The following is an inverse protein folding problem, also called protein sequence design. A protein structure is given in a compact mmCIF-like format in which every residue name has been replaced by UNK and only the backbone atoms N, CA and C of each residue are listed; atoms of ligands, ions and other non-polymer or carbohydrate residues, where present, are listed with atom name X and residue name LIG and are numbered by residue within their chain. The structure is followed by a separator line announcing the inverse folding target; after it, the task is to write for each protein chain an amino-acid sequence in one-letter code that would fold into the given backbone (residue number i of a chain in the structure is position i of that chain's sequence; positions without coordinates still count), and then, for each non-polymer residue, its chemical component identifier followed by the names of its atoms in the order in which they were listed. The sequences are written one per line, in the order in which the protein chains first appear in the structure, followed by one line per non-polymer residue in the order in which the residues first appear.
data_IF_104492529042
#
_entry.id   IF_104492529042
#
_cell.length_a   1.000
_cell.length_b   1.000
_cell.length_c   1.000
_cell.angle_alpha   90.00
_cell.angle_beta   90.00
_cell.angle_gamma   90.00
#
_symmetry.space_group_name_H-M   'P 1'
#
loop_
_entity.id
_entity.type
_entity.pdbx_description
1 polymer ?
#
# COMPACT_ATOMS: atom_id res chain seq x y z
N UNK A 1 48.37 -41.26 48.60
CA UNK A 1 47.80 -42.26 47.41
C UNK A 1 47.43 -41.04 46.40
N UNK A 2 48.03 -39.92 45.95
CA UNK A 2 47.32 -39.30 45.18
C UNK A 2 47.15 -39.18 43.79
N UNK A 3 46.20 -39.39 43.14
CA UNK A 3 46.29 -39.43 41.62
C UNK A 3 45.58 -38.38 40.93
N UNK A 4 46.60 -37.77 40.32
CA UNK A 4 46.57 -36.68 40.09
C UNK A 4 46.14 -36.66 38.26
N UNK A 5 45.02 -36.72 38.05
CA UNK A 5 44.29 -37.05 36.83
C UNK A 5 44.81 -35.66 35.71
N UNK A 6 45.75 -36.11 34.35
CA UNK A 6 46.04 -35.47 33.51
C UNK A 6 44.98 -35.27 32.45
N UNK A 7 44.86 -33.66 32.10
CA UNK A 7 44.00 -33.63 31.04
C UNK A 7 44.66 -33.83 29.56
N UNK A 8 43.53 -35.11 28.63
CA UNK A 8 44.22 -35.57 27.66
C UNK A 8 44.06 -34.59 26.35
N UNK A 9 45.41 -34.03 26.37
CA UNK A 9 45.68 -33.33 24.87
C UNK A 9 45.07 -33.61 23.79
N UNK A 10 44.23 -33.35 22.76
CA UNK A 10 43.58 -34.03 21.88
C UNK A 10 45.56 -33.68 20.82
N UNK A 11 45.96 -34.48 20.38
CA UNK A 11 46.55 -33.71 19.18
C UNK A 11 46.47 -33.93 18.11
N UNK A 12 46.23 -32.69 17.38
CA UNK A 12 45.60 -32.62 15.96
C UNK A 12 46.87 -32.74 15.20
N UNK A 13 46.63 -34.09 15.00
CA UNK A 13 47.60 -34.46 13.67
C UNK A 13 46.91 -33.76 12.20
N UNK A 14 48.09 -32.43 12.32
CA UNK A 14 47.05 -31.45 11.22
C UNK A 14 47.47 -32.42 9.64
N UNK A 15 46.38 -32.85 8.77
CA UNK A 15 46.37 -33.41 7.96
C UNK A 15 46.89 -32.44 6.56
N UNK A 16 48.07 -32.72 6.13
CA UNK A 16 48.73 -31.44 5.17
C UNK A 16 48.17 -32.21 4.27
N UNK A 17 47.17 -31.33 3.12
CA UNK A 17 46.85 -30.87 1.93
C UNK A 17 45.24 -31.18 2.14
N UNK A 18 44.52 -29.99 1.43
CA UNK A 18 42.93 -30.20 1.34
C UNK A 18 42.68 -28.63 1.24
N UNK A 19 41.38 -28.30 0.27
CA UNK A 19 40.93 -26.98 0.85
C UNK A 19 40.84 -26.80 2.37
N UNK A 20 41.22 -25.33 2.74
CA UNK A 20 40.37 -25.33 3.95
C UNK A 20 39.15 -25.39 4.19
N UNK A 21 38.77 -25.97 5.77
CA UNK A 21 37.45 -26.98 6.09
C UNK A 21 37.23 -25.52 6.38
N UNK A 22 35.69 -25.50 5.95
CA UNK A 22 34.85 -24.36 6.37
C UNK A 22 34.41 -24.17 7.34
N UNK A 23 34.59 -22.84 8.13
CA UNK A 23 34.33 -22.37 9.64
C UNK A 23 32.63 -23.01 10.47
N UNK A 24 32.23 -23.87 11.37
CA UNK A 24 31.16 -24.26 11.64
C UNK A 24 30.19 -23.39 11.51
N UNK A 25 30.39 -22.11 11.59
CA UNK A 25 29.48 -21.30 11.62
C UNK A 25 29.20 -20.58 10.48
N UNK A 26 30.36 -21.12 9.45
CA UNK A 26 29.12 -20.71 7.87
C UNK A 26 29.25 -22.36 7.12
N UNK A 27 29.32 -23.44 8.05
CA UNK A 27 28.87 -24.61 7.35
C UNK A 27 27.65 -24.87 6.95
N UNK A 28 26.88 -24.84 5.86
CA UNK A 28 25.52 -25.45 5.71
C UNK A 28 25.26 -26.44 5.63
N UNK A 29 24.79 -26.97 7.25
CA UNK A 29 24.65 -28.41 7.31
C UNK A 29 23.25 -29.09 7.58
N UNK A 30 22.18 -28.19 7.23
CA UNK A 30 20.59 -28.59 7.40
C UNK A 30 20.13 -28.06 6.04
N UNK A 31 19.44 -29.15 5.49
CA UNK A 31 18.73 -29.00 4.13
C UNK A 31 17.51 -29.01 4.22
N UNK A 32 16.42 -27.86 3.99
CA UNK A 32 14.59 -28.05 3.56
C UNK A 32 14.83 -28.22 1.98
N UNK A 33 13.86 -28.99 1.71
CA UNK A 33 13.45 -29.57 0.57
C UNK A 33 11.71 -29.16 -0.11
N UNK A 34 11.85 -28.04 -1.11
CA UNK A 34 10.59 -28.22 -1.79
C UNK A 34 10.29 -28.26 -2.74
N UNK A 35 9.61 -28.68 -3.26
CA UNK A 35 8.92 -29.16 -5.02
C UNK A 35 8.42 -28.13 -5.35
N UNK A 36 8.73 -28.00 -6.54
CA UNK A 36 7.63 -26.70 -7.27
C UNK A 36 7.16 -27.07 -8.82
N UNK A 37 6.01 -26.84 -8.58
CA UNK A 37 5.16 -26.81 -10.25
C UNK A 37 6.48 -26.14 -11.09
N UNK A 38 5.62 -26.57 -12.44
CA UNK A 38 6.93 -26.51 -13.84
C UNK A 38 6.41 -24.91 -13.86
N UNK A 39 5.66 -24.27 -13.53
CA UNK A 39 5.17 -22.62 -13.77
C UNK A 39 6.22 -22.28 -12.57
N UNK A 40 6.59 -22.57 -11.20
CA UNK A 40 6.72 -21.91 -10.37
C UNK A 40 8.38 -21.88 -10.54
N UNK A 41 9.08 -22.73 -10.88
CA UNK A 41 10.28 -23.43 -11.30
C UNK A 41 10.61 -22.73 -12.10
N UNK A 42 10.18 -22.31 -14.01
CA UNK A 42 10.42 -21.37 -14.46
C UNK A 42 10.36 -20.08 -14.24
N UNK A 43 9.35 -19.62 -13.23
CA UNK A 43 9.55 -18.22 -12.56
C UNK A 43 10.48 -17.89 -11.97
N UNK A 44 11.23 -18.54 -10.82
CA UNK A 44 12.20 -18.85 -9.62
C UNK A 44 13.37 -18.23 -10.87
N UNK A 45 13.56 -19.20 -12.15
CA UNK A 45 14.26 -19.33 -12.27
C UNK A 45 14.73 -18.00 -13.67
N UNK A 46 13.54 -17.84 -13.88
CA UNK A 46 13.97 -16.60 -14.70
C UNK A 46 14.34 -15.23 -13.34
N UNK A 47 13.72 -15.07 -11.96
CA UNK A 47 14.18 -14.25 -10.95
C UNK A 47 15.33 -14.43 -10.99
N UNK A 48 16.08 -15.76 -10.70
CA UNK A 48 17.31 -15.91 -10.09
C UNK A 48 18.14 -15.32 -11.57
N UNK A 49 18.05 -15.76 -12.37
CA UNK A 49 18.82 -14.96 -13.68
C UNK A 49 18.86 -13.86 -13.89
N UNK A 50 17.71 -12.78 -13.89
CA UNK A 50 17.69 -11.24 -13.47
C UNK A 50 18.34 -11.02 -12.47
N UNK A 51 18.30 -11.68 -11.38
CA UNK A 51 19.45 -10.95 -10.23
C UNK A 51 21.09 -11.35 -10.60
N UNK A 52 20.81 -12.28 -11.72
CA UNK A 52 22.73 -12.98 -11.47
C UNK A 52 23.04 -13.61 -10.43
N UNK A 53 21.93 -14.48 -9.86
CA UNK A 53 22.24 -15.32 -9.13
C UNK A 53 22.03 -17.36 -9.39
N UNK A 54 23.21 -17.66 -8.82
CA UNK A 54 22.38 -19.03 -9.05
C UNK A 54 21.15 -19.59 -8.06
N UNK A 55 19.98 -20.66 -9.01
CA UNK A 55 18.65 -20.53 -8.27
C UNK A 55 18.53 -21.07 -6.85
N UNK A 56 19.37 -21.86 -6.34
CA UNK A 56 19.51 -22.40 -4.90
C UNK A 56 19.90 -21.09 -3.78
N UNK A 57 20.98 -19.96 -4.51
CA UNK A 57 21.09 -19.08 -3.57
C UNK A 57 20.09 -18.02 -3.63
N UNK A 58 19.47 -17.93 -4.66
CA UNK A 58 18.37 -16.63 -4.70
C UNK A 58 17.59 -17.45 -3.83
N UNK A 59 16.51 -18.40 -4.53
CA UNK A 59 15.58 -18.99 -3.25
C UNK A 59 16.46 -18.94 -1.87
N UNK A 60 17.15 -19.18 -1.53
CA UNK A 60 17.77 -19.31 0.16
C UNK A 60 17.96 -17.63 0.89
N UNK A 61 18.53 -16.72 -0.26
CA UNK A 61 18.39 -15.41 0.34
C UNK A 61 16.88 -14.46 0.18
N UNK A 62 16.41 -14.80 -0.46
CA UNK A 62 15.18 -14.02 -0.58
C UNK A 62 14.64 -14.86 0.43
N UNK A 63 14.58 -16.23 0.61
CA UNK A 63 13.81 -16.98 1.95
C UNK A 63 14.19 -16.12 3.32
N UNK A 64 15.26 -15.65 3.35
CA UNK A 64 16.21 -14.86 4.84
C UNK A 64 15.89 -13.11 4.78
N UNK A 65 15.76 -12.96 3.39
CA UNK A 65 15.66 -11.27 3.22
C UNK A 65 14.13 -10.76 3.56
N UNK A 66 13.07 -11.81 2.90
CA UNK A 66 11.93 -11.74 2.81
C UNK A 66 11.43 -11.04 4.63
N UNK A 67 11.21 -9.95 4.92
CA UNK A 67 10.51 -9.61 6.03
C UNK A 67 9.33 -10.37 6.21
N UNK A 68 8.94 -11.39 6.80
CA UNK A 68 7.66 -11.83 7.04
C UNK A 68 6.66 -10.66 7.08
N UNK A 69 5.85 -11.01 6.06
CA UNK A 69 4.44 -9.93 5.80
C UNK A 69 4.23 -9.38 7.32
N UNK A 70 4.33 -8.39 7.69
CA UNK A 70 4.14 -7.77 9.22
C UNK A 70 2.47 -7.71 9.18
N UNK A 71 1.74 -8.17 9.38
CA UNK A 71 0.91 -8.27 9.63
C UNK A 71 0.01 -6.86 10.48
N UNK A 72 -0.42 -6.52 9.30
CA UNK A 72 -1.12 -4.91 9.81
C UNK A 72 -1.30 -4.84 10.97
N UNK A 73 -0.59 -3.86 12.02
CA UNK A 73 -0.87 -3.31 13.28
C UNK A 73 -2.13 -2.97 13.64
N UNK A 74 -3.00 -3.15 14.60
CA UNK A 74 -3.80 -2.78 15.22
C UNK A 74 -4.21 -1.35 14.93
N UNK A 75 -2.97 -0.39 15.12
CA UNK A 75 -2.71 0.54 14.59
C UNK A 75 -3.17 1.21 13.08
N UNK A 76 -2.85 0.02 12.37
CA UNK A 76 -3.06 0.50 11.02
C UNK A 76 -4.32 0.74 10.54
N UNK A 77 -4.97 -0.35 11.24
CA UNK A 77 -7.13 -0.14 11.23
C UNK A 77 -7.39 0.93 11.32
N UNK A 78 -6.97 1.19 12.85
CA UNK A 78 -7.37 2.87 13.06
C UNK A 78 -6.74 3.91 12.38
N UNK A 79 -5.79 3.90 11.63
CA UNK A 79 -5.51 5.34 10.64
C UNK A 79 -6.26 4.79 9.61
N UNK A 80 -6.59 3.42 8.90
CA UNK A 80 -7.56 3.21 7.64
C UNK A 80 -8.84 3.59 7.68
N UNK A 81 -9.54 3.19 9.43
CA UNK A 81 -10.69 3.73 9.62
C UNK A 81 -11.32 5.20 9.79
N UNK A 82 -10.24 6.41 10.18
CA UNK A 82 -9.39 7.48 10.06
C UNK A 82 -10.05 7.87 8.92
N UNK A 83 -9.43 7.78 7.99
CA UNK A 83 -9.28 7.98 6.66
C UNK A 83 -10.39 7.86 5.73
N UNK A 84 -11.54 6.36 6.19
CA UNK A 84 -12.75 6.36 5.32
C UNK A 84 -13.47 7.65 6.01
N UNK A 85 -14.05 8.07 6.98
CA UNK A 85 -14.43 8.75 7.72
C UNK A 85 -14.01 9.90 7.16
N UNK A 86 -12.70 10.87 7.19
CA UNK A 86 -12.79 11.60 6.14
C UNK A 86 -13.06 11.60 4.93
N UNK A 87 -12.73 10.43 4.19
CA UNK A 87 -13.02 10.64 2.98
C UNK A 87 -14.76 10.93 2.59
N UNK A 88 -15.19 10.11 3.97
CA UNK A 88 -17.12 10.21 3.76
C UNK A 88 -17.25 11.77 3.94
N UNK A 89 -16.92 12.27 4.89
CA UNK A 89 -16.91 13.82 5.49
C UNK A 89 -16.61 14.27 4.00
N UNK A 90 -15.94 14.39 3.52
CA UNK A 90 -15.14 15.46 2.25
C UNK A 90 -16.28 15.19 0.91
N UNK A 91 -16.62 13.79 0.99
CA UNK A 91 -17.39 13.86 0.04
C UNK A 91 -19.66 14.23 0.51
N UNK A 92 -19.72 14.36 1.80
CA UNK A 92 -20.65 15.20 2.25
C UNK A 92 -20.47 16.71 2.05
N UNK A 93 -19.12 17.22 2.56
CA UNK A 93 -19.12 18.71 1.71
C UNK A 93 -19.11 19.01 0.66
N UNK A 94 -18.52 18.28 -0.60
CA UNK A 94 -18.98 18.25 -2.08
C UNK A 94 -20.52 18.12 -2.15
N UNK A 95 -21.42 17.69 -1.53
CA UNK A 95 -22.90 17.06 -1.96
C UNK A 95 -23.24 18.19 -1.57
N UNK A 96 -23.33 18.79 -0.28
CA UNK A 96 -23.76 19.91 0.48
C UNK A 96 -23.39 21.31 -0.35
N UNK A 97 -22.20 21.40 -0.67
CA UNK A 97 -21.79 22.68 -1.82
C UNK A 97 -22.28 22.60 -2.75
N UNK A 98 -22.40 22.06 -3.40
CA UNK A 98 -23.46 21.64 -5.09
C UNK A 98 -24.70 21.95 -4.75
N UNK A 99 -25.43 21.37 -3.46
CA UNK A 99 -26.59 21.64 -3.70
C UNK A 99 -27.20 22.99 -3.17
N UNK A 100 -26.33 23.57 -2.38
CA UNK A 100 -26.26 25.66 -1.49
C UNK A 100 -26.18 25.84 -2.75
N UNK A 101 -24.79 25.53 -3.86
CA UNK A 101 -24.97 26.34 -4.76
C UNK A 101 -25.89 26.40 -6.00
N UNK A 102 -27.01 25.39 -6.06
CA UNK A 102 -28.04 25.53 -6.92
C UNK A 102 -29.17 26.18 -6.11
N UNK A 103 -29.39 26.10 -4.59
CA UNK A 103 -30.21 27.14 -3.95
C UNK A 103 -29.63 28.76 -4.64
N UNK A 104 -28.44 28.66 -3.92
CA UNK A 104 -28.36 30.42 -4.86
C UNK A 104 -28.57 30.70 -6.27
N UNK A 105 -27.85 29.79 -7.23
CA UNK A 105 -28.43 30.38 -8.60
C UNK A 105 -29.93 30.24 -8.54
N UNK A 106 -31.17 29.49 -7.75
CA UNK A 106 -32.32 29.41 -8.04
C UNK A 106 -33.12 30.88 -7.79
N UNK A 107 -32.34 31.08 -5.93
CA UNK A 107 -32.90 32.36 -6.03
C UNK A 107 -32.55 33.23 -6.68
N UNK A 108 -31.97 33.70 -7.14
CA UNK A 108 -30.82 35.03 -8.22
C UNK A 108 -31.68 35.00 -9.60
N UNK A 109 -32.15 33.60 -9.71
CA UNK A 109 -33.16 33.42 -11.25
C UNK A 109 -34.72 34.06 -11.04
N UNK A 110 -35.31 33.79 -9.57
CA UNK A 110 -36.45 34.11 -9.23
C UNK A 110 -36.02 35.72 -8.74
N UNK A 111 -35.33 36.28 -8.53
CA UNK A 111 -35.32 38.01 -7.96
C UNK A 111 -35.18 38.51 -9.53
N UNK A 112 -34.69 37.54 -10.92
CA UNK A 112 -34.67 38.21 -12.16
C UNK A 112 -35.96 38.14 -12.90
N UNK A 113 -36.46 36.71 -12.52
CA UNK A 113 -38.11 36.52 -12.80
C UNK A 113 -39.29 37.95 -12.68
N UNK A 114 -39.03 38.35 -11.01
CA UNK A 114 -39.90 38.51 -10.81
C UNK A 114 -39.32 40.54 -11.32
N UNK A 115 -38.36 40.83 -11.54
CA UNK A 115 -38.03 42.52 -12.25
C UNK A 115 -38.39 41.94 -13.40
N UNK A 116 -38.39 40.91 -14.39
CA UNK A 116 -38.90 41.23 -15.49
C UNK A 116 -40.69 40.94 -15.94
N UNK A 117 -41.20 40.45 -14.82
CA UNK A 117 -42.47 40.36 -14.33
C UNK A 117 -43.27 41.88 -14.06
N UNK A 118 -42.41 42.27 -13.59
CA UNK A 118 -42.46 44.06 -12.97
C UNK A 118 -42.50 44.73 -14.38
N UNK A 119 -41.38 44.75 -15.13
CA UNK A 119 -41.59 45.15 -16.39
C UNK A 119 -42.83 45.14 -17.66
N UNK A 120 -43.26 44.27 -17.34
CA UNK A 120 -44.04 43.76 -18.41
C UNK A 120 -45.42 44.00 -17.66
N UNK A 121 -45.66 44.60 -16.40
CA UNK A 121 -47.07 44.34 -15.68
C UNK A 121 -46.68 46.38 -16.02
N UNK A 122 -45.69 46.76 -16.05
CA UNK A 122 -45.30 48.02 -16.25
C UNK A 122 -45.66 48.51 -17.90
N UNK A 123 -45.19 47.60 -18.56
CA UNK A 123 -45.40 48.20 -19.86
C UNK A 123 -47.07 47.76 -20.26
N UNK A 124 -47.66 47.30 -20.03
CA UNK A 124 -49.07 46.82 -20.28
C UNK A 124 -49.92 47.79 -19.47
N UNK A 125 -49.62 48.45 -18.34
CA UNK A 125 -50.40 49.52 -18.03
C UNK A 125 -50.08 51.02 -18.38
N UNK A 126 -49.41 50.81 -19.34
CA UNK A 126 -48.56 52.34 -19.88
C UNK A 126 -49.64 51.94 -21.20
N UNK A 127 -49.65 50.86 -22.00
CA UNK A 127 -50.19 50.51 -22.92
C UNK A 127 -52.00 50.75 -23.06
N UNK A 128 -52.40 50.23 -21.78
CA UNK A 128 -53.97 50.68 -21.30
C UNK A 128 -54.43 52.17 -21.32
N UNK A 129 -53.65 52.41 -20.46
CA UNK A 129 -53.98 54.23 -20.16
C UNK A 129 -53.47 54.83 -21.73
N UNK A 130 -53.11 54.69 -22.50
CA UNK A 130 -52.81 55.31 -24.11
C UNK A 130 -53.80 54.88 -24.95
N UNK A 131 -54.52 53.93 -24.94
CA UNK A 131 -55.95 53.77 -25.63
C UNK A 131 -57.19 54.38 -25.30
N UNK A 132 -57.18 54.91 -23.81
CA UNK A 132 -58.08 55.55 -23.25
C UNK A 132 -58.03 57.26 -23.62
N UNK A 133 -57.04 57.96 -24.03
CA UNK A 133 -57.01 59.25 -24.55
C UNK A 133 -57.10 59.63 -25.59
#
# INVERSE_FOLDING_TARGET
MTTSTKPTEKSGRKRKGGRPTLPQARRRSKSVTVKFSKIDYETLRIRSRKANRRLAEYIRETALQTEPPTAHTTVDAGIFRNLAGVANNLNQLTKLSHQTSLYRTNYRLNEVLDGVMEIINDYRQEKEKGQTA
#
